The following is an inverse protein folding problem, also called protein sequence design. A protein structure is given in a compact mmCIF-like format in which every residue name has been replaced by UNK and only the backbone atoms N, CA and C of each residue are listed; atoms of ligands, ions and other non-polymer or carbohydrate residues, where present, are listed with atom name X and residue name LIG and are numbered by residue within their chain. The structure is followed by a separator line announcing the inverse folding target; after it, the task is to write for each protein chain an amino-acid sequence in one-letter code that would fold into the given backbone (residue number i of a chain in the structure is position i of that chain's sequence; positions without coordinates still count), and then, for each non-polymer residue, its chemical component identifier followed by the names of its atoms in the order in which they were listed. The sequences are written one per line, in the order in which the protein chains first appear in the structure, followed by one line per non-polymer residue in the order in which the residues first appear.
data_IF_212544968559
#
_entry.id   IF_212544968559
#
_cell.length_a   1.000
_cell.length_b   1.000
_cell.length_c   1.000
_cell.angle_alpha   90.00
_cell.angle_beta   90.00
_cell.angle_gamma   90.00
#
_symmetry.space_group_name_H-M   'P 1'
#
loop_
_entity.id
_entity.type
_entity.pdbx_description
1 polymer ?
#
# COMPACT_ATOMS: atom_id res chain seq x y z
N UNK A 1 2.69 -17.13 2.02
CA UNK A 1 1.79 -16.46 2.22
C UNK A 1 1.56 -15.66 0.92
N UNK A 2 0.31 -16.11 0.84
CA UNK A 2 -0.52 -15.91 -0.41
C UNK A 2 -1.33 -14.38 0.08
N UNK A 3 -1.65 -13.48 -0.68
CA UNK A 3 -1.76 -12.25 -0.93
C UNK A 3 -2.42 -11.91 -2.03
N UNK A 4 -3.21 -10.67 -1.64
CA UNK A 4 -4.30 -10.22 -2.64
C UNK A 4 -4.03 -8.58 -2.96
N UNK A 5 -3.91 -8.23 -4.26
CA UNK A 5 -3.97 -6.91 -4.43
C UNK A 5 -5.58 -6.26 -5.30
N UNK A 6 -6.36 -5.71 -4.14
CA UNK A 6 -7.43 -5.14 -4.75
C UNK A 6 -6.98 -4.40 -5.49
N UNK A 7 -7.25 -3.88 -6.54
CA UNK A 7 -7.20 -2.58 -7.46
C UNK A 7 -8.87 -2.20 -7.68
N UNK A 8 -8.58 -1.00 -7.52
CA UNK A 8 -10.40 -0.72 -7.29
C UNK A 8 -9.92 0.80 -7.67
N UNK A 9 -11.78 1.41 -7.86
CA UNK A 9 -11.57 2.85 -8.17
C UNK A 9 -12.26 3.43 -7.21
N UNK A 10 -11.95 4.73 -6.88
CA UNK A 10 -12.46 5.54 -5.51
C UNK A 10 -13.61 6.14 -5.98
N UNK A 11 -14.68 6.29 -4.77
CA UNK A 11 -16.09 7.43 -5.23
C UNK A 11 -15.27 8.50 -4.48
N UNK A 12 -15.13 9.75 -5.06
CA UNK A 12 -13.74 11.02 -4.46
C UNK A 12 -14.90 11.30 -3.39
N UNK A 13 -14.14 11.65 -2.56
CA UNK A 13 -14.11 12.09 -1.45
C UNK A 13 -15.94 11.15 -0.52
N UNK A 14 -16.40 9.78 -1.05
CA UNK A 14 -17.55 9.25 -0.33
C UNK A 14 -16.62 8.09 0.38
N UNK A 15 -16.04 7.46 1.41
CA UNK A 15 -16.22 6.74 2.30
C UNK A 15 -16.83 5.61 1.83
N UNK A 16 -18.44 6.29 2.27
CA UNK A 16 -19.48 4.41 1.97
C UNK A 16 -19.80 4.13 1.05
N UNK A 17 -19.74 5.08 -0.26
CA UNK A 17 -19.83 4.84 -1.29
C UNK A 17 -18.49 3.82 -1.97
N UNK A 18 -17.48 3.72 -1.71
CA UNK A 18 -16.08 3.26 -2.22
C UNK A 18 -16.40 1.83 -1.39
N UNK A 19 -16.55 1.65 0.06
CA UNK A 19 -16.77 0.66 1.08
C UNK A 19 -17.38 -0.48 0.99
N UNK A 20 -18.68 0.15 0.56
CA UNK A 20 -19.81 -0.70 0.02
C UNK A 20 -19.35 -1.44 -1.52
N UNK A 21 -18.70 -1.11 -2.63
CA UNK A 21 -18.14 -1.01 -3.52
C UNK A 21 -16.85 -2.34 -3.07
N UNK A 22 -15.96 -1.84 -2.04
CA UNK A 22 -14.83 -2.95 -1.96
C UNK A 22 -15.41 -4.32 -0.86
N UNK A 23 -16.26 -4.25 -0.23
CA UNK A 23 -17.10 -5.26 0.15
C UNK A 23 -16.65 -6.66 -0.82
N UNK A 24 -17.76 -6.37 -1.90
CA UNK A 24 -17.96 -7.74 -2.48
C UNK A 24 -15.94 -8.54 -3.01
N UNK A 25 -15.29 -7.39 -3.20
CA UNK A 25 -13.49 -7.11 -3.66
C UNK A 25 -12.93 -8.32 -2.14
N UNK A 26 -13.10 -7.75 -1.56
CA UNK A 26 -12.58 -8.16 0.23
C UNK A 26 -12.94 -9.84 0.27
N UNK A 27 -14.75 -9.94 -0.07
CA UNK A 27 -14.89 -11.13 0.22
C UNK A 27 -14.15 -12.16 -0.73
N UNK A 28 -14.33 -11.94 -2.20
CA UNK A 28 -13.81 -12.35 -3.04
C UNK A 28 -11.87 -12.78 -3.21
N UNK A 29 -11.44 -11.80 -2.32
CA UNK A 29 -9.83 -12.03 -1.94
C UNK A 29 -9.79 -13.10 -0.84
N UNK A 30 -10.64 -12.78 0.32
CA UNK A 30 -10.30 -13.82 1.32
C UNK A 30 -11.12 -15.28 0.67
N UNK A 31 -11.94 -15.20 0.29
CA UNK A 31 -12.68 -16.55 -0.84
C UNK A 31 -11.07 -17.38 -1.14
N UNK A 32 -10.77 -16.25 -2.14
CA UNK A 32 -9.48 -16.66 -3.04
C UNK A 32 -7.86 -17.17 -2.11
N UNK A 33 -8.38 -17.28 -0.76
CA UNK A 33 -7.53 -18.01 0.22
C UNK A 33 -6.56 -16.74 0.44
N UNK A 34 -6.65 -15.50 0.35
CA UNK A 34 -5.29 -14.21 0.59
C UNK A 34 -5.18 -14.19 2.43
N UNK A 35 -4.16 -13.98 2.75
CA UNK A 35 -3.90 -14.02 4.11
C UNK A 35 -3.59 -12.19 4.60
N UNK A 36 -3.27 -11.58 3.16
CA UNK A 36 -3.40 -10.20 2.91
C UNK A 36 -3.05 -9.68 1.85
N UNK A 37 -4.59 -8.86 2.42
CA UNK A 37 -5.37 -8.00 1.31
C UNK A 37 -4.55 -6.63 1.46
N UNK A 38 -4.07 -6.13 0.18
CA UNK A 38 -4.16 -4.58 -0.03
C UNK A 38 -4.43 -3.75 -0.73
N UNK A 39 -5.09 -3.27 -0.19
CA UNK A 39 -6.23 -1.72 -0.86
C UNK A 39 -5.52 -0.74 -0.76
N UNK A 40 -5.75 -0.04 -1.43
CA UNK A 40 -4.69 1.40 -2.70
C UNK A 40 -4.50 2.74 -1.91
N UNK A 41 -3.83 3.90 -1.74
CA UNK A 41 -3.53 4.83 -1.08
C UNK A 41 -4.95 5.30 -0.80
N UNK A 42 -5.17 6.34 0.17
CA UNK A 42 -6.48 6.91 0.48
C UNK A 42 -7.84 6.08 0.21
N UNK A 43 -7.83 4.61 0.06
CA UNK A 43 -7.93 3.70 -0.39
C UNK A 43 -9.88 4.03 -0.73
N UNK A 44 -10.71 4.98 0.55
CA UNK A 44 -11.95 5.07 0.77
C UNK A 44 -12.21 6.53 0.17
N UNK A 45 -11.55 7.78 0.10
CA UNK A 45 -12.12 9.16 -0.05
C UNK A 45 -11.24 9.31 -1.42
N UNK A 46 -9.89 8.43 -1.56
CA UNK A 46 -9.07 9.29 -2.69
C UNK A 46 -8.18 10.19 -2.23
N UNK A 47 -6.81 10.79 -2.98
CA UNK A 47 -6.11 11.78 -2.86
C UNK A 47 -6.56 13.09 -2.66
N UNK A 48 -7.10 13.34 -1.96
CA UNK A 48 -7.71 15.07 -1.97
C UNK A 48 -6.98 15.45 -0.68
N UNK A 49 -7.06 17.01 -1.28
CA UNK A 49 -6.40 17.70 -0.28
C UNK A 49 -7.25 18.79 0.48
N UNK A 50 -8.34 18.83 0.56
CA UNK A 50 -9.31 18.38 1.33
C UNK A 50 -9.22 18.21 2.53
N UNK A 51 -8.43 18.33 3.34
CA UNK A 51 -8.14 17.23 5.05
C UNK A 51 -9.10 17.88 5.78
N UNK A 52 -9.84 18.70 5.81
CA UNK A 52 -11.10 19.06 6.96
C UNK A 52 -12.34 18.54 6.05
N UNK A 53 -12.46 17.75 5.06
CA UNK A 53 -13.64 16.76 4.60
C UNK A 53 -13.10 15.79 5.23
N UNK A 54 -11.62 15.48 4.63
CA UNK A 54 -11.05 13.65 4.05
C UNK A 54 -10.34 13.15 5.55
N UNK A 55 -9.82 14.11 6.29
CA UNK A 55 -9.46 13.10 7.51
C UNK A 55 -10.10 12.81 8.70
N UNK A 56 -9.72 11.85 9.21
CA UNK A 56 -10.40 11.30 10.49
C UNK A 56 -9.18 11.15 11.40
N UNK A 57 -9.87 10.98 12.74
CA UNK A 57 -8.83 10.69 13.52
C UNK A 57 -8.58 9.29 13.81
N UNK A 58 -7.25 8.82 14.17
CA UNK A 58 -6.82 7.60 14.68
C UNK A 58 -7.86 6.95 15.30
N UNK A 59 -8.18 5.65 14.53
CA UNK A 59 -9.52 4.59 15.28
C UNK A 59 -11.21 5.22 14.66
N UNK A 60 -10.49 6.50 13.67
CA UNK A 60 -11.84 6.31 12.99
C UNK A 60 -12.60 5.71 12.24
N UNK A 61 -14.12 5.91 11.28
CA UNK A 61 -14.40 5.32 10.85
C UNK A 61 -13.92 4.07 9.71
N UNK A 62 -12.93 5.05 8.71
CA UNK A 62 -12.20 4.34 7.88
C UNK A 62 -11.04 3.30 8.50
N UNK A 63 -10.50 3.22 9.60
CA UNK A 63 -9.78 2.78 10.09
C UNK A 63 -11.04 1.45 10.60
N UNK A 64 -11.73 2.13 10.82
CA UNK A 64 -12.71 0.63 11.96
C UNK A 64 -12.95 -0.33 10.49
N UNK A 65 -13.85 0.54 9.57
CA UNK A 65 -13.67 -0.25 8.44
C UNK A 65 -12.62 -1.37 8.29
N UNK A 66 -11.62 -1.30 8.26
CA UNK A 66 -10.23 -2.08 8.10
C UNK A 66 -10.35 -3.19 9.64
N UNK A 67 -10.37 -2.88 10.47
CA UNK A 67 -9.94 -3.74 11.49
C UNK A 67 -11.48 -4.32 11.90
N UNK A 68 -13.09 -4.12 10.94
CA UNK A 68 -13.90 -5.07 11.45
C UNK A 68 -13.90 -5.45 10.38
N UNK A 69 -13.47 -5.51 8.93
CA UNK A 69 -13.23 -6.43 7.66
C UNK A 69 -12.36 -7.23 7.58
N UNK A 70 -10.99 -6.90 8.63
CA UNK A 70 -9.68 -7.98 8.88
C UNK A 70 -10.38 -8.84 9.74
N UNK A 71 -11.13 -8.65 10.85
CA UNK A 71 -11.80 -9.78 11.88
C UNK A 71 -12.68 -10.77 11.01
N UNK A 72 -13.54 -10.13 10.36
CA UNK A 72 -14.59 -10.67 9.49
C UNK A 72 -13.90 -11.83 8.28
N UNK A 73 -13.20 -11.47 7.90
CA UNK A 73 -12.48 -12.51 6.67
C UNK A 73 -11.25 -13.40 7.30
N UNK A 74 -11.32 -12.65 8.70
CA UNK A 74 -9.62 -13.74 9.02
C UNK A 74 -8.75 -13.44 8.35
N UNK A 75 -8.20 -12.06 7.55
CA UNK A 75 -7.03 -11.68 6.89
C UNK A 75 -6.21 -10.54 7.57
N UNK A 76 -4.96 -10.27 7.05
CA UNK A 76 -4.74 -8.87 7.06
C UNK A 76 -4.86 -7.86 5.99
N UNK A 77 -5.31 -6.92 6.83
CA UNK A 77 -5.80 -5.24 5.43
C UNK A 77 -4.92 -4.68 5.55
N UNK A 78 -4.20 -4.04 4.61
CA UNK A 78 -3.82 -2.85 4.72
C UNK A 78 -4.05 -1.88 3.77
N UNK A 79 -4.22 -0.62 3.61
CA UNK A 79 -4.69 0.77 2.74
C UNK A 79 -3.98 2.07 3.25
N UNK A 80 -4.36 2.60 2.72
CA UNK A 80 -3.63 4.06 3.68
C UNK A 80 -4.97 4.95 3.45
N UNK A 81 -5.13 5.63 4.49
CA UNK A 81 -5.99 6.98 4.90
C UNK A 81 -5.61 8.41 5.49
N UNK A 82 -6.50 9.41 5.01
CA UNK A 82 -5.80 10.74 5.54
C UNK A 82 -6.16 10.75 7.20
N UNK A 83 -5.15 10.80 7.90
CA UNK A 83 -5.73 11.05 9.38
C UNK A 83 -4.95 12.55 10.20
N UNK A 84 -5.96 12.95 11.18
CA UNK A 84 -5.17 13.76 11.85
C UNK A 84 -6.11 13.94 13.39
N UNK A 85 -5.66 14.13 14.44
CA UNK A 85 -6.01 13.90 15.68
C UNK A 85 -7.23 14.64 15.87
N UNK A 86 -8.07 13.94 16.55
CA UNK A 86 -9.80 14.58 16.75
C UNK A 86 -9.63 15.76 17.17
N UNK A 87 -8.54 16.28 18.20
CA UNK A 87 -8.33 18.17 19.13
C UNK A 87 -7.73 19.04 17.98
N UNK A 88 -7.07 18.34 16.92
CA UNK A 88 -6.33 19.40 15.79
C UNK A 88 -7.21 20.70 15.85
N UNK A 89 -6.48 21.76 15.62
CA UNK A 89 -7.64 22.72 14.99
C UNK A 89 -7.71 22.44 13.57
N UNK A 90 -9.05 23.30 13.43
CA UNK A 90 -9.15 23.40 11.58
C UNK A 90 -8.09 23.89 10.95
N UNK A 91 -7.77 23.55 9.63
CA UNK A 91 -6.61 23.85 8.81
C UNK A 91 -5.35 23.20 8.92
N UNK A 92 -5.34 22.72 10.17
CA UNK A 92 -4.37 21.69 10.32
C UNK A 92 -3.58 20.77 9.45
N UNK A 93 -2.39 20.49 9.23
CA UNK A 93 -1.94 19.56 8.49
C UNK A 93 -2.52 18.14 8.88
N UNK A 94 -2.63 17.09 7.97
CA UNK A 94 -3.39 15.25 7.94
C UNK A 94 -2.11 14.83 7.72
N UNK A 95 -1.86 13.57 8.14
CA UNK A 95 -1.31 12.69 7.62
C UNK A 95 -2.07 11.56 6.61
N UNK A 96 -1.11 11.17 5.86
CA UNK A 96 -1.01 10.01 4.79
C UNK A 96 -0.87 8.75 5.01
N UNK A 97 -1.61 8.05 6.14
CA UNK A 97 -1.28 6.89 6.96
C UNK A 97 -1.38 5.50 6.86
N UNK A 98 -0.73 4.79 6.16
CA UNK A 98 -1.02 3.00 5.70
C UNK A 98 -1.23 2.72 7.51
N UNK A 99 -2.49 1.90 7.09
CA UNK A 99 -3.10 0.97 8.18
C UNK A 99 -3.17 -0.26 7.94
N UNK A 100 -2.30 -0.79 8.86
CA UNK A 100 -2.24 -2.13 8.45
C UNK A 100 -3.05 -3.07 9.83
N UNK A 101 -4.46 -3.37 9.09
CA UNK A 101 -5.24 -4.26 10.51
C UNK A 101 -5.01 -5.72 10.41
N UNK A 102 -4.95 -6.39 11.64
CA UNK A 102 -4.92 -7.82 11.76
C UNK A 102 -6.24 -8.33 11.96
N UNK A 103 -6.55 -9.57 11.77
CA UNK A 103 -8.13 -10.02 12.11
C UNK A 103 -7.80 -10.73 13.72
N UNK A 104 -6.87 -10.27 14.32
CA UNK A 104 -6.94 -9.86 16.24
C UNK A 104 -7.18 -8.80 16.82
N UNK A 105 -8.04 -7.80 15.27
CA UNK A 105 -7.91 -6.62 16.12
C UNK A 105 -6.84 -5.67 16.26
N UNK A 106 -5.27 -6.18 16.03
CA UNK A 106 -4.36 -5.14 15.90
C UNK A 106 -4.08 -4.63 15.18
N UNK A 107 -3.60 -3.25 15.44
CA UNK A 107 -3.57 -2.05 14.44
C UNK A 107 -2.06 -1.52 14.44
N UNK A 108 -1.22 -1.72 12.97
CA UNK A 108 0.01 -1.10 13.47
C UNK A 108 -0.13 0.04 11.74
N UNK A 109 0.39 1.51 11.95
CA UNK A 109 0.56 2.51 11.20
C UNK A 109 2.05 3.10 10.46
N UNK A 110 1.93 3.71 9.64
CA UNK A 110 2.94 3.84 9.09
C UNK A 110 2.42 5.41 8.16
N UNK A 111 3.07 6.64 9.10
CA UNK A 111 2.75 7.41 8.10
C UNK A 111 3.92 7.99 6.78
N UNK A 112 3.46 8.14 5.67
CA UNK A 112 4.04 8.60 4.24
C UNK A 112 5.41 9.67 4.67
N UNK A 113 6.62 9.29 4.47
CA UNK A 113 7.88 9.66 4.43
C UNK A 113 7.81 11.11 3.64
N UNK A 114 7.39 10.82 2.28
CA UNK A 114 7.45 11.46 1.06
C UNK A 114 6.29 12.23 0.88
N UNK A 115 5.47 13.20 1.40
CA UNK A 115 4.43 13.75 0.77
C UNK A 115 4.54 14.71 -0.77
N UNK A 116 3.85 14.38 -1.45
CA UNK A 116 4.06 14.29 -3.27
C UNK A 116 3.75 15.86 -3.73
N UNK A 117 5.02 17.03 -2.91
CA UNK A 117 5.19 18.29 -2.99
C UNK A 117 4.53 18.80 -4.76
N UNK A 118 4.89 17.86 -5.46
CA UNK A 118 4.40 18.46 -7.01
C UNK A 118 3.14 18.57 -7.25
N UNK A 119 2.37 18.15 -6.11
CA UNK A 119 0.85 18.25 -5.92
C UNK A 119 0.59 19.05 -5.24
N UNK A 120 1.46 19.28 -4.04
CA UNK A 120 1.11 20.66 -3.22
C UNK A 120 0.41 19.45 -1.77
N UNK A 121 0.72 18.11 -1.57
CA UNK A 121 0.21 17.15 -0.70
C UNK A 121 0.92 18.07 0.89
N UNK A 122 2.49 18.21 0.36
CA UNK A 122 3.56 18.74 1.42
C UNK A 122 2.62 20.20 2.63
N UNK A 123 1.71 20.93 1.54
CA UNK A 123 0.60 21.85 2.38
C UNK A 123 -0.45 21.71 3.31
N UNK A 124 -0.87 20.02 3.11
CA UNK A 124 -1.85 20.04 3.49
C UNK A 124 -1.45 18.31 4.75
N UNK A 125 -0.19 17.47 4.22
CA UNK A 125 -0.25 16.30 4.85
C UNK A 125 1.28 17.06 5.29
N UNK A 126 1.59 16.12 6.80
CA UNK A 126 2.51 16.01 7.39
C UNK A 126 3.39 14.97 6.82
N UNK A 127 4.84 14.97 6.60
CA UNK A 127 5.62 14.27 6.61
C UNK A 127 5.58 12.98 7.81
N UNK A 128 5.96 11.47 7.59
CA UNK A 128 5.83 11.17 8.71
C UNK A 128 7.42 10.57 8.75
N UNK A 129 8.23 9.71 9.85
CA UNK A 129 9.49 10.22 10.19
C UNK A 129 9.92 8.25 10.51
N UNK A 130 9.11 7.86 11.21
CA UNK A 130 9.66 6.19 11.31
C UNK A 130 9.48 5.41 9.98
N UNK A 131 10.11 4.13 9.99
CA UNK A 131 9.57 3.21 9.30
C UNK A 131 8.59 2.11 9.89
N UNK A 132 7.85 1.16 8.79
CA UNK A 132 7.06 -0.05 9.68
C UNK A 132 7.68 -1.15 9.04
N UNK A 133 8.28 -1.66 9.88
CA UNK A 133 8.14 -3.60 8.98
C UNK A 133 7.85 -4.32 10.16
N UNK A 134 7.19 -5.33 10.20
CA UNK A 134 6.28 -6.02 10.69
C UNK A 134 6.31 -7.60 9.97
N UNK A 135 6.17 -8.24 11.09
CA UNK A 135 5.77 -9.90 10.47
C UNK A 135 4.42 -9.91 10.80
N UNK A 136 3.95 -11.06 9.29
CA UNK A 136 2.54 -11.14 8.94
C UNK A 136 2.69 -12.64 8.75
N UNK A 137 2.45 -13.54 9.48
CA UNK A 137 2.09 -14.92 9.24
C UNK A 137 3.77 -15.74 8.13
N UNK A 138 4.79 -15.24 8.87
CA UNK A 138 6.05 -15.34 8.61
C UNK A 138 7.00 -14.81 7.42
N UNK A 139 6.08 -13.92 7.24
CA UNK A 139 6.78 -12.66 6.47
C UNK A 139 6.73 -11.69 6.80
N UNK A 140 8.21 -11.05 7.00
CA UNK A 140 8.26 -9.51 6.97
C UNK A 140 8.17 -8.41 5.83
N UNK A 141 7.32 -7.94 6.57
CA UNK A 141 6.73 -6.70 5.27
C UNK A 141 6.82 -5.34 5.70
N UNK A 142 7.41 -4.32 5.05
CA UNK A 142 7.86 -3.13 4.95
C UNK A 142 6.69 -2.73 3.97
N UNK A 143 6.08 -1.42 4.56
CA UNK A 143 4.63 -0.76 3.88
C UNK A 143 5.59 0.48 3.36
N UNK A 144 5.29 1.00 2.59
CA UNK A 144 5.17 2.06 1.91
C UNK A 144 4.04 2.78 1.26
N UNK A 145 4.19 4.07 1.01
CA UNK A 145 2.54 4.97 0.08
C UNK A 145 3.62 5.53 -0.74
N UNK A 146 2.78 5.34 -2.18
CA UNK A 146 3.13 6.01 -3.22
C UNK A 146 4.48 6.68 -3.97
N UNK A 147 4.36 7.83 -3.32
CA UNK A 147 5.50 8.74 -3.51
C UNK A 147 7.12 8.22 -3.20
N UNK A 148 6.84 7.46 -1.90
CA UNK A 148 7.84 6.73 -1.11
C UNK A 148 8.79 5.79 -2.08
N UNK A 149 8.32 5.31 -3.25
CA UNK A 149 8.34 4.27 -4.54
C UNK A 149 10.13 5.14 -4.89
N UNK A 150 10.08 6.26 -5.08
CA UNK A 150 11.03 7.18 -6.05
C UNK A 150 12.11 6.85 -5.39
N UNK A 151 12.61 7.06 -3.83
CA UNK A 151 13.32 7.45 -3.11
C UNK A 151 13.67 5.80 -2.30
N UNK A 152 15.11 5.45 -3.11
CA UNK A 152 15.70 4.35 -3.13
C UNK A 152 16.42 4.09 -1.87
N UNK A 153 16.83 5.14 -0.90
CA UNK A 153 17.22 5.43 0.15
C UNK A 153 16.60 4.34 1.35
N UNK A 154 15.10 4.90 1.29
CA UNK A 154 14.21 4.13 2.38
C UNK A 154 14.09 2.81 1.78
N UNK A 155 13.75 2.25 1.06
CA UNK A 155 13.80 0.63 1.17
C UNK A 155 15.29 0.15 1.10
N UNK A 156 16.36 0.67 0.34
CA UNK A 156 17.81 -0.20 0.83
C UNK A 156 17.95 -0.09 2.27
N UNK A 157 17.38 1.33 3.16
CA UNK A 157 17.81 0.81 4.74
C UNK A 157 16.90 -0.03 5.13
N UNK A 158 16.03 -0.83 5.01
CA UNK A 158 15.11 -2.02 5.24
C UNK A 158 15.52 -3.53 4.56
N UNK A 159 16.19 -3.09 3.76
CA UNK A 159 16.31 -4.54 2.95
C UNK A 159 16.81 -6.16 3.78
N UNK A 160 17.22 -5.74 4.59
CA UNK A 160 18.03 -6.80 5.58
C UNK A 160 16.74 -7.08 6.57
N UNK A 161 15.90 -6.58 6.68
CA UNK A 161 14.58 -6.74 7.15
C UNK A 161 13.29 -7.26 7.13
N UNK A 162 13.74 -7.36 5.67
CA UNK A 162 12.61 -7.06 4.42
C UNK A 162 12.18 -8.31 3.84
N UNK A 163 11.33 -9.07 3.52
CA UNK A 163 11.28 -10.03 2.27
C UNK A 163 10.10 -9.51 1.41
N UNK A 164 9.42 -8.94 1.75
CA UNK A 164 7.99 -7.91 0.96
C UNK A 164 8.12 -6.57 1.07
N UNK A 165 8.13 -5.65 0.11
CA UNK A 165 7.53 -4.33 0.28
C UNK A 165 6.48 -4.45 -0.38
N UNK A 166 5.51 -3.85 0.52
CA UNK A 166 4.03 -3.09 0.20
C UNK A 166 3.88 -1.75 -0.38
N UNK A 167 3.36 -1.32 -1.20
CA UNK A 167 3.52 -0.14 -1.73
C UNK A 167 1.69 -0.38 -2.32
N UNK A 168 1.10 0.90 -1.46
CA UNK A 168 -0.11 1.22 -1.89
C UNK A 168 -0.11 2.90 -2.42
N UNK A 169 -0.68 2.79 -3.76
CA UNK A 169 -1.09 3.79 -4.39
C UNK A 169 -2.06 4.47 -5.22
N UNK A 170 -1.67 5.55 -5.63
CA UNK A 170 -2.94 6.80 -6.68
C UNK A 170 -2.31 7.38 -7.63
N UNK A 171 -1.24 5.84 -8.31
CA UNK A 171 -0.18 6.74 -9.63
C UNK A 171 -1.12 6.93 -10.96
N UNK A 172 -0.83 7.61 -11.49
CA UNK A 172 -1.18 8.15 -12.26
C UNK A 172 -0.71 7.64 -13.28
N UNK A 173 -2.01 7.76 -15.05
CA UNK A 173 -0.91 6.88 -16.43
C UNK A 173 -0.17 7.76 -17.14
N UNK A 174 -0.51 9.05 -16.76
CA UNK A 174 0.99 9.89 -17.41
C UNK A 174 2.58 10.12 -16.70
N UNK A 175 2.50 9.02 -15.81
CA UNK A 175 3.73 8.40 -15.32
C UNK A 175 3.81 6.63 -14.87
N UNK A 176 3.00 6.26 -15.97
CA UNK A 176 2.85 4.88 -15.59
C UNK A 176 3.93 3.59 -16.32
N UNK A 177 5.23 4.48 -16.78
CA UNK A 177 6.26 3.51 -16.60
C UNK A 177 7.36 4.09 -15.85
N UNK A 178 7.13 5.50 -14.82
CA UNK A 178 7.66 5.32 -13.86
C UNK A 178 7.50 4.10 -12.84
N UNK A 179 6.55 4.49 -12.82
CA UNK A 179 5.97 3.53 -11.74
C UNK A 179 6.40 1.70 -11.87
N UNK A 180 5.98 0.89 -13.32
CA UNK A 180 6.77 -0.13 -13.65
C UNK A 180 8.17 -0.31 -13.36
N UNK A 181 8.89 0.47 -13.86
CA UNK A 181 10.41 0.32 -13.31
C UNK A 181 11.08 0.50 -12.13
N UNK A 182 10.15 1.39 -11.43
CA UNK A 182 10.59 1.56 -9.98
C UNK A 182 10.22 0.57 -9.16
N UNK A 183 9.31 -0.46 -9.44
CA UNK A 183 8.72 -1.70 -8.47
C UNK A 183 10.15 -2.34 -8.81
N UNK A 184 9.94 -2.64 -10.30
CA UNK A 184 11.19 -3.99 -10.39
C UNK A 184 12.39 -3.45 -9.74
N UNK A 185 13.32 -2.36 -10.19
CA UNK A 185 14.23 -1.47 -9.51
C UNK A 185 14.46 -2.23 -7.86
N UNK A 186 13.35 -1.42 -7.13
CA UNK A 186 12.89 -1.93 -5.49
C UNK A 186 13.38 -3.32 -5.77
N UNK A 187 11.98 -4.01 -6.34
CA UNK A 187 12.57 -5.61 -5.92
C UNK A 187 14.51 -6.18 -6.05
N UNK A 188 14.63 -5.58 -7.45
CA UNK A 188 16.06 -6.49 -7.75
C UNK A 188 17.23 -5.83 -6.66
N UNK A 189 17.10 -4.55 -6.51
CA UNK A 189 18.20 -4.35 -5.86
C UNK A 189 18.21 -4.44 -4.09
N UNK A 190 16.76 -4.60 -3.83
CA UNK A 190 16.70 -5.08 -2.38
C UNK A 190 16.47 -6.97 -2.70
N UNK A 191 16.60 -7.47 -3.19
CA UNK A 191 16.38 -8.92 -3.25
C UNK A 191 15.09 -9.56 -2.37
N UNK A 192 14.35 -8.80 -2.63
CA UNK A 192 12.77 -9.17 -1.92
C UNK A 192 11.23 -8.60 -2.67
N UNK A 193 10.50 -9.32 -2.07
CA UNK A 193 9.04 -9.21 -3.28
C UNK A 193 8.85 -7.14 -2.88
N UNK A 194 8.17 -7.34 -4.25
CA UNK A 194 7.29 -5.59 -4.03
C UNK A 194 5.79 -6.72 -4.44
N UNK A 195 4.80 -5.97 -3.27
CA UNK A 195 3.83 -5.71 -3.27
C UNK A 195 3.07 -4.57 -3.79
N UNK A 196 2.95 -4.21 -4.95
CA UNK A 196 1.78 -2.81 -5.62
C UNK A 196 0.61 -3.09 -5.99
N UNK A 197 -0.52 -2.00 -4.91
CA UNK A 197 -1.74 -2.07 -5.43
C UNK A 197 -1.98 -0.87 -5.60
N UNK A 198 -2.30 -0.13 -6.74
CA UNK A 198 -2.78 1.38 -7.08
C UNK A 198 -4.44 1.11 -7.60
N UNK A 199 -4.95 2.40 -7.63
CA UNK A 199 -6.19 2.74 -8.36
C UNK A 199 -6.58 2.63 -9.79
N UNK A 200 -7.78 2.51 -10.17
CA UNK A 200 -8.29 2.35 -11.36
C UNK A 200 -9.06 3.76 -11.74
N UNK A 201 -9.81 3.97 -12.57
CA UNK A 201 -10.53 5.42 -12.79
C UNK A 201 -9.92 6.47 -12.46
N UNK A 202 -11.01 7.71 -12.70
CA UNK A 202 -10.28 8.90 -13.27
C UNK A 202 -11.13 10.18 -11.88
N UNK A 203 -9.99 10.60 -12.03
CA UNK A 203 -10.74 12.16 -11.18
C UNK A 203 -9.88 13.44 -11.74
N UNK A 204 -10.72 14.57 -11.73
CA UNK A 204 -10.44 15.44 -12.69
C UNK A 204 -9.83 15.05 -13.93
N UNK A 205 -8.43 15.96 -14.49
CA UNK A 205 -8.51 15.39 -15.44
C UNK A 205 -7.05 14.07 -15.74
N UNK A 206 -7.07 13.39 -14.28
CA UNK A 206 -6.07 12.89 -14.06
C UNK A 206 -6.75 11.49 -14.72
N UNK A 207 -6.21 10.14 -14.79
CA UNK A 207 -6.49 8.85 -15.78
C UNK A 207 -5.59 7.53 -14.78
N UNK A 208 -6.13 6.57 -13.74
CA UNK A 208 -5.50 5.74 -13.42
C UNK A 208 -5.50 4.12 -14.16
N UNK A 209 -4.65 3.88 -14.47
CA UNK A 209 -4.60 2.23 -15.10
C UNK A 209 -4.26 1.27 -14.33
N UNK A 210 -4.41 1.45 -13.01
CA UNK A 210 -3.87 0.18 -12.14
C UNK A 210 -2.54 -0.33 -12.59
N UNK A 211 -2.32 -1.53 -13.30
CA UNK A 211 -0.82 -2.13 -13.07
C UNK A 211 -0.55 -2.37 -12.15
N UNK A 212 -1.63 -2.94 -10.92
CA UNK A 212 -1.39 -3.54 -9.58
C UNK A 212 -0.40 -4.52 -9.88
N UNK A 213 0.49 -4.95 -8.86
CA UNK A 213 1.55 -6.12 -9.07
C UNK A 213 2.16 -6.81 -7.89
N UNK A 214 2.49 -7.73 -8.18
CA UNK A 214 3.81 -8.78 -7.23
C UNK A 214 4.51 -9.40 -7.89
N UNK A 215 5.75 -8.30 -7.51
CA UNK A 215 7.23 -9.04 -7.90
C UNK A 215 8.11 -9.26 -7.54
N UNK A 216 8.98 -10.64 -8.27
CA UNK A 216 9.84 -11.43 -7.04
C UNK A 216 11.25 -11.17 -6.98
N UNK A 217 11.93 -11.56 -6.13
CA UNK A 217 13.58 -10.30 -5.67
C UNK A 217 14.29 -11.11 -7.29
N UNK A 218 13.62 -11.21 -8.26
CA UNK A 218 14.64 -10.89 -9.86
C UNK A 218 13.80 -10.30 -10.61
N UNK A 219 12.54 -9.76 -9.79
CA UNK A 219 12.05 -8.67 -11.08
C UNK A 219 10.95 -9.41 -11.79
N UNK A 220 10.78 -10.28 -11.85
CA UNK A 220 9.96 -10.94 -12.53
C UNK A 220 8.31 -10.63 -11.79
N UNK A 221 7.19 -10.35 -13.08
CA UNK A 221 6.02 -10.66 -12.51
C UNK A 221 5.45 -12.22 -11.84
N UNK A 222 4.70 -12.03 -10.70
CA UNK A 222 4.19 -13.29 -10.15
C UNK A 222 2.80 -13.14 -10.36
N UNK A 223 2.02 -12.13 -10.87
CA UNK A 223 0.34 -11.69 -11.02
C UNK A 223 0.13 -11.69 -12.63
N UNK A 224 -0.91 -12.08 -13.09
CA UNK A 224 -1.41 -12.05 -14.29
C UNK A 224 -1.90 -10.41 -13.80
N UNK A 225 -1.98 -10.12 -15.08
CA UNK A 225 -2.21 -8.52 -15.85
C UNK A 225 -3.69 -8.23 -15.59
N UNK A 226 -4.41 -7.54 -14.62
CA UNK A 226 -5.41 -7.12 -14.91
C UNK A 226 -5.71 -5.71 -15.56
N UNK A 227 -6.74 -5.72 -16.28
CA UNK A 227 -7.45 -4.06 -16.42
C UNK A 227 -8.65 -3.73 -15.80
N UNK A 228 -8.96 -2.37 -15.35
CA UNK A 228 -10.23 -2.38 -14.77
C UNK A 228 -10.05 -2.55 -13.37
N UNK A 229 -11.26 -2.70 -12.45
CA UNK A 229 -11.31 -3.48 -11.04
C UNK A 229 -11.14 -4.61 -11.07
N UNK A 230 -10.49 -5.16 -9.48
CA UNK A 230 -10.87 -6.50 -9.33
C UNK A 230 -9.79 -7.09 -8.49
N UNK A 231 -9.57 -8.24 -8.06
CA UNK A 231 -8.48 -8.52 -6.97
C UNK A 231 -7.63 -9.76 -8.10
N UNK A 232 -6.25 -9.23 -8.10
CA UNK A 232 -4.91 -10.02 -8.26
C UNK A 232 -4.35 -11.11 -7.18
N UNK A 233 -4.03 -12.12 -7.49
CA UNK A 233 -3.40 -12.72 -6.21
C UNK A 233 -2.08 -13.43 -6.80
N UNK A 234 -1.31 -13.61 -5.78
CA UNK A 234 0.08 -14.32 -6.23
C UNK A 234 0.64 -14.58 -4.85
N UNK A 235 1.77 -15.00 -4.37
CA UNK A 235 2.82 -15.72 -3.17
C UNK A 235 3.89 -15.64 -3.02
N UNK A 236 3.62 -14.77 -1.81
CA UNK A 236 5.39 -14.20 -1.22
C UNK A 236 5.88 -15.39 -0.29
N UNK A 237 6.77 -16.28 -1.16
CA UNK A 237 7.48 -17.22 -0.20
C UNK A 237 8.74 -16.38 0.57
N UNK A 238 9.00 -16.49 1.85
CA UNK A 238 10.40 -15.54 2.15
C UNK A 238 11.28 -16.78 2.24
N UNK A 239 11.27 -18.46 1.83
CA UNK A 239 12.04 -19.05 1.44
C UNK A 239 13.05 -18.66 0.38
N UNK A 240 12.23 -17.88 -0.79
CA UNK A 240 12.24 -17.42 -1.70
C UNK A 240 13.74 -16.36 -2.11
N UNK A 241 13.36 -15.58 -0.61
CA UNK A 241 14.35 -14.65 -0.41
C UNK A 241 15.59 -14.61 0.05
N UNK A 242 16.24 -16.13 1.02
CA UNK A 242 17.08 -16.59 1.72
C UNK A 242 17.60 -17.19 1.05
N UNK A 243 17.00 -17.50 -0.45
CA UNK A 243 17.96 -18.39 -1.67
C UNK A 243 18.87 -17.77 -2.14
N UNK A 244 17.61 -16.44 -3.02
CA UNK A 244 18.29 -15.80 -3.94
C UNK A 244 19.49 -14.76 -3.14
N UNK A 245 18.92 -14.25 -2.16
CA UNK A 245 20.30 -13.54 -1.08
C UNK A 245 21.67 -14.20 -0.76
N UNK A 246 21.03 -15.98 -0.50
CA UNK A 246 22.72 -16.53 -0.45
C UNK A 246 23.28 -17.26 -1.44
N UNK A 247 22.44 -17.22 -2.61
CA UNK A 247 23.15 -17.43 -3.78
C UNK A 247 23.70 -16.14 -4.56
N UNK A 248 23.33 -15.18 -4.51
CA UNK A 248 23.55 -13.71 -5.14
C UNK A 248 23.93 -12.57 -4.03
N UNK A 249 25.09 -13.03 -3.00
CA UNK A 249 25.07 -11.93 -1.36
C UNK A 249 25.13 -10.55 -1.81
N UNK A 250 24.26 -9.57 -2.48
CA UNK A 250 24.72 -8.05 -3.04
C UNK A 250 24.50 -7.35 -2.31
N UNK A 251 23.89 -7.78 -1.04
CA UNK A 251 23.42 -7.02 -0.37
C UNK A 251 24.60 -6.49 0.86
N UNK A 252 25.58 -7.99 0.59
CA UNK A 252 26.81 -7.94 1.42
C UNK A 252 27.62 -6.81 0.99
N UNK A 253 27.41 -6.83 -0.09
CA UNK A 253 28.41 -5.44 -0.76
C UNK A 253 28.38 -4.06 -0.70
N UNK A 254 27.46 -3.62 0.15
CA UNK A 254 26.73 -2.22 0.71
C UNK A 254 27.61 -1.95 1.26
N UNK A 255 27.69 -0.72 0.90
CA UNK A 255 28.45 0.62 1.63
C UNK A 255 28.12 1.36 2.55
#
# INVERSE_FOLDING_TARGET
MRIALVQHDIVWEDAAATQARLVPLLAQAAAGGARLIALTEMFAKGFSMDVDTVAEPPGGPTEQFLVCQAAALGCWLVGSIAQRAADAPTGSRAQNVAVLAGPDGSVRRYAKIHPFSYSGEDKYYEAGQDFLTVEVEGVRLSIFVCYDLRFANEFWALAHDTDCYVVVANWPQNRRNHWNVLLRARAIENQAYVAAVNRVGSVGRLNYVGDSVLIDPFGLECTEPLEGEGVLFGEVDPQRVVEVRAKYPFLADRR
#
